data_IF_335061433636
#
_entry.id   IF_335061433636
#
_cell.length_a   1.000
_cell.length_b   1.000
_cell.length_c   1.000
_cell.angle_alpha   90.00
_cell.angle_beta   90.00
_cell.angle_gamma   90.00
#
_symmetry.space_group_name_H-M   'P 1'
#
loop_
_entity.id
_entity.type
_entity.pdbx_description
1 polymer ?
#
# COMPACT_ATOMS: atom_id res chain seq x y z
N UNK A 1 2.45 74.81 -42.02
CA UNK A 1 1.73 74.67 -40.31
C UNK A 1 2.19 72.96 -40.52
N UNK A 2 3.04 72.66 -39.70
CA UNK A 2 2.96 72.27 -37.74
C UNK A 2 1.90 71.40 -38.25
N UNK A 3 2.08 70.16 -38.59
CA UNK A 3 3.38 69.01 -37.34
C UNK A 3 2.67 68.90 -36.27
N UNK A 4 1.71 67.28 -36.47
CA UNK A 4 1.45 66.80 -35.28
C UNK A 4 1.62 65.21 -35.33
N UNK A 5 3.09 64.65 -34.89
CA UNK A 5 3.33 63.13 -34.99
C UNK A 5 2.80 62.87 -33.44
N UNK A 6 1.80 62.12 -34.02
CA UNK A 6 1.02 61.33 -32.73
C UNK A 6 1.64 60.16 -32.37
N UNK A 7 2.43 60.60 -31.02
CA UNK A 7 3.34 59.29 -30.19
C UNK A 7 2.55 58.50 -30.18
N UNK A 8 2.11 56.77 -31.08
CA UNK A 8 1.17 56.02 -30.75
C UNK A 8 2.34 55.26 -29.41
N UNK A 9 1.08 54.72 -28.47
CA UNK A 9 1.71 54.53 -27.31
C UNK A 9 2.34 52.87 -27.93
N UNK A 10 3.83 52.58 -27.39
CA UNK A 10 4.01 51.12 -27.21
C UNK A 10 3.56 50.32 -26.77
N UNK A 11 2.69 49.68 -27.35
CA UNK A 11 1.38 48.34 -26.76
C UNK A 11 2.97 47.61 -25.73
N UNK A 12 3.02 47.98 -24.57
CA UNK A 12 3.58 47.01 -23.63
C UNK A 12 3.54 45.15 -24.15
N UNK A 13 4.11 44.63 -24.87
CA UNK A 13 3.93 43.33 -25.48
C UNK A 13 4.48 42.39 -23.91
N UNK A 14 3.29 42.50 -22.99
CA UNK A 14 3.61 41.41 -22.52
C UNK A 14 3.36 39.46 -22.79
N UNK A 15 4.96 39.75 -22.77
CA UNK A 15 5.95 38.48 -22.90
C UNK A 15 4.90 37.29 -22.76
N UNK A 16 4.10 36.59 -23.39
CA UNK A 16 3.88 35.23 -23.34
C UNK A 16 4.96 34.50 -22.79
N UNK A 17 5.09 34.17 -21.44
CA UNK A 17 6.06 32.91 -20.97
C UNK A 17 6.65 31.82 -22.03
N UNK A 18 7.05 31.26 -22.18
CA UNK A 18 7.57 30.19 -23.64
C UNK A 18 7.52 29.29 -22.58
N UNK A 19 6.99 28.02 -23.38
CA UNK A 19 6.71 26.92 -22.74
C UNK A 19 7.62 26.20 -21.86
N UNK A 20 8.90 26.70 -22.27
CA UNK A 20 10.17 26.16 -21.50
C UNK A 20 10.36 26.96 -20.06
N UNK A 21 9.48 28.10 -20.07
CA UNK A 21 10.11 28.79 -18.94
C UNK A 21 8.65 28.67 -17.90
N UNK A 22 7.49 27.69 -18.57
CA UNK A 22 6.87 27.70 -17.97
C UNK A 22 7.20 26.25 -17.39
N UNK A 23 7.60 25.20 -17.52
CA UNK A 23 8.11 24.37 -17.50
C UNK A 23 9.32 23.81 -16.20
N UNK A 24 10.53 25.03 -16.48
CA UNK A 24 11.03 25.23 -15.86
C UNK A 24 10.59 26.14 -13.81
N UNK A 25 9.55 26.79 -14.39
CA UNK A 25 8.81 27.55 -13.33
C UNK A 25 7.98 26.15 -12.34
N UNK A 26 7.24 25.33 -13.07
CA UNK A 26 6.76 23.99 -12.30
C UNK A 26 8.22 23.33 -11.62
N UNK A 27 9.12 23.09 -12.48
CA UNK A 27 10.07 22.28 -11.91
C UNK A 27 10.44 22.91 -10.80
N UNK A 28 10.67 23.99 -10.62
CA UNK A 28 10.90 24.82 -9.21
C UNK A 28 9.96 24.97 -8.11
N UNK A 29 8.84 25.13 -8.42
CA UNK A 29 7.47 25.00 -7.51
C UNK A 29 7.82 23.36 -6.82
N UNK A 30 7.71 22.28 -7.77
CA UNK A 30 8.18 21.14 -7.56
C UNK A 30 9.36 20.79 -6.13
N UNK A 31 10.28 21.37 -6.73
CA UNK A 31 11.41 21.30 -5.73
C UNK A 31 11.33 21.49 -4.54
N UNK A 32 10.96 22.95 -4.23
CA UNK A 32 10.36 23.98 -3.19
C UNK A 32 9.16 23.13 -2.61
N UNK A 33 8.15 22.53 -3.02
CA UNK A 33 7.05 21.22 -2.34
C UNK A 33 8.02 20.37 -1.44
N UNK A 34 8.84 19.60 -1.97
CA UNK A 34 9.75 18.90 -1.90
C UNK A 34 10.84 18.85 -0.63
N UNK A 35 10.84 20.09 -0.34
CA UNK A 35 11.89 20.79 0.63
C UNK A 35 11.44 20.99 1.78
N UNK A 36 9.83 21.57 1.33
CA UNK A 36 9.28 21.99 3.05
C UNK A 36 8.81 20.78 3.45
N UNK A 37 8.61 19.79 2.24
CA UNK A 37 8.03 18.50 2.76
C UNK A 37 9.10 18.01 3.65
N UNK A 38 10.20 17.61 3.48
CA UNK A 38 11.41 17.41 3.79
C UNK A 38 11.60 17.85 5.56
N UNK A 39 11.38 18.98 5.39
CA UNK A 39 11.90 20.20 6.89
C UNK A 39 10.56 19.65 7.62
N UNK A 40 9.43 19.36 7.26
CA UNK A 40 8.41 19.23 8.38
C UNK A 40 8.34 17.62 8.37
N UNK A 41 8.98 16.67 8.04
CA UNK A 41 8.81 15.87 7.94
C UNK A 41 10.14 15.21 9.03
N UNK A 42 10.97 15.95 9.05
CA UNK A 42 12.08 16.32 9.89
C UNK A 42 12.03 16.30 11.44
N UNK A 43 10.65 17.45 11.29
CA UNK A 43 10.40 18.22 12.53
C UNK A 43 9.54 17.04 12.90
N UNK A 44 8.92 16.27 12.33
CA UNK A 44 7.64 15.34 13.27
C UNK A 44 8.63 13.99 14.05
N UNK A 45 9.68 13.77 13.11
CA UNK A 45 10.51 13.09 13.53
C UNK A 45 11.09 13.50 14.73
N UNK A 46 11.14 14.49 15.39
CA UNK A 46 11.68 14.89 17.02
C UNK A 46 10.58 14.71 17.68
N UNK A 47 9.42 15.08 17.54
CA UNK A 47 8.14 15.04 18.23
C UNK A 47 7.81 13.56 18.68
N UNK A 48 8.69 11.98 18.09
CA UNK A 48 7.71 11.35 18.48
C UNK A 48 9.01 10.42 19.35
N UNK A 49 8.48 9.58 20.39
CA UNK A 49 9.47 8.66 21.39
C UNK A 49 10.73 8.12 20.97
N UNK A 50 11.81 8.04 21.91
CA UNK A 50 13.03 8.13 21.14
C UNK A 50 13.30 6.39 20.45
N UNK A 51 12.39 5.61 21.11
CA UNK A 51 12.15 4.23 21.12
C UNK A 51 11.77 4.00 19.21
N UNK A 52 11.23 4.73 19.09
CA UNK A 52 10.02 4.59 17.92
C UNK A 52 10.56 5.29 16.78
N UNK A 53 11.24 6.66 17.34
CA UNK A 53 11.62 7.45 15.83
C UNK A 53 12.64 6.67 15.09
N UNK A 54 13.08 5.86 15.09
CA UNK A 54 14.15 5.14 14.03
C UNK A 54 12.96 4.28 13.10
N UNK A 55 11.68 3.70 13.63
CA UNK A 55 11.25 3.46 12.51
C UNK A 55 10.07 3.83 12.03
N UNK A 56 9.57 5.68 12.59
CA UNK A 56 8.76 6.23 12.52
C UNK A 56 9.82 7.17 10.97
N UNK A 57 11.30 7.28 11.02
CA UNK A 57 12.24 8.02 10.18
C UNK A 57 11.77 6.88 8.56
N UNK A 58 12.24 5.42 8.82
CA UNK A 58 11.89 4.72 8.13
C UNK A 58 10.71 5.02 7.18
N UNK A 59 9.39 4.68 8.13
CA UNK A 59 8.22 4.92 7.34
C UNK A 59 8.13 6.68 6.50
N UNK A 60 8.06 7.63 7.35
CA UNK A 60 8.49 8.67 6.51
C UNK A 60 9.46 9.32 5.18
N UNK A 61 10.49 8.50 5.11
CA UNK A 61 11.64 8.42 4.39
C UNK A 61 10.59 7.85 3.13
N UNK A 62 9.92 6.56 3.09
CA UNK A 62 8.97 6.09 2.09
C UNK A 62 7.91 6.68 1.70
N UNK A 63 7.24 7.78 2.30
CA UNK A 63 6.44 8.98 2.42
C UNK A 63 6.90 9.91 1.49
N UNK A 64 8.42 9.79 1.82
CA UNK A 64 8.68 10.66 1.01
C UNK A 64 9.23 10.52 -0.48
N UNK A 65 9.51 9.36 -0.47
CA UNK A 65 9.86 8.66 -1.82
C UNK A 65 8.64 8.51 -2.55
N UNK A 66 7.45 8.08 -2.06
CA UNK A 66 6.29 8.40 -2.61
C UNK A 66 6.01 9.49 -3.10
N UNK A 67 5.54 10.64 -2.46
CA UNK A 67 5.76 12.04 -2.65
C UNK A 67 6.15 12.67 -3.96
N UNK A 68 7.70 12.04 -3.72
CA UNK A 68 8.65 12.82 -4.89
C UNK A 68 8.26 11.95 -5.94
N UNK A 69 8.07 11.02 -6.48
CA UNK A 69 7.03 10.10 -7.67
C UNK A 69 6.43 10.83 -7.78
N UNK A 70 5.24 10.92 -7.04
CA UNK A 70 3.85 11.76 -7.60
C UNK A 70 3.82 13.54 -7.98
N UNK A 71 5.00 14.27 -7.45
CA UNK A 71 5.32 15.33 -8.08
C UNK A 71 6.01 14.59 -9.39
N UNK A 72 6.84 13.74 -10.01
CA UNK A 72 7.52 13.60 -11.06
C UNK A 72 6.71 13.09 -11.98
N UNK A 73 5.64 12.30 -11.73
CA UNK A 73 4.78 12.24 -12.69
C UNK A 73 3.86 12.79 -12.93
N UNK A 74 4.03 13.64 -13.86
CA UNK A 74 3.43 14.16 -14.90
C UNK A 74 2.83 13.45 -15.72
N UNK A 75 1.29 13.26 -16.34
CA UNK A 75 0.32 12.79 -16.69
C UNK A 75 1.04 11.75 -17.79
N UNK A 76 2.29 11.67 -18.18
CA UNK A 76 3.58 11.09 -18.88
C UNK A 76 3.27 9.60 -18.45
N UNK A 77 3.24 9.26 -17.13
CA UNK A 77 3.01 7.71 -16.80
C UNK A 77 2.27 7.08 -17.14
N UNK A 78 1.61 7.83 -18.40
CA UNK A 78 0.11 7.14 -19.02
C UNK A 78 0.76 5.36 -19.83
N UNK A 79 0.13 4.39 -19.78
CA UNK A 79 0.12 3.52 -20.29
C UNK A 79 0.07 3.24 -21.79
N UNK A 80 0.88 3.08 -22.85
CA UNK A 80 0.56 3.28 -24.00
C UNK A 80 -0.07 1.70 -24.65
N UNK A 81 -1.13 2.02 -24.69
CA UNK A 81 -2.00 0.94 -25.10
C UNK A 81 -1.62 0.45 -26.67
N UNK A 82 -0.81 0.68 -27.56
CA UNK A 82 -0.71 0.08 -28.68
C UNK A 82 0.80 -0.56 -27.77
N UNK A 83 1.33 -0.59 -26.61
CA UNK A 83 2.42 -1.70 -26.26
C UNK A 83 1.74 -2.69 -24.97
N UNK A 84 0.35 -2.87 -24.90
CA UNK A 84 0.14 -3.74 -24.30
C UNK A 84 -0.54 -4.87 -24.95
N UNK A 85 0.01 -5.84 -24.85
CA UNK A 85 0.23 -7.67 -25.60
C UNK A 85 -0.36 -8.42 -24.60
N UNK A 86 -1.31 -9.67 -25.46
CA UNK A 86 -2.03 -10.19 -24.34
C UNK A 86 -0.18 -11.15 -23.52
N UNK A 87 -0.67 -11.64 -22.78
CA UNK A 87 0.46 -12.43 -22.08
C UNK A 87 1.24 -13.46 -22.94
N UNK A 88 2.13 -14.00 -22.88
CA UNK A 88 2.06 -15.51 -23.49
C UNK A 88 1.71 -16.33 -22.84
N UNK A 89 1.28 -17.90 -23.56
CA UNK A 89 0.79 -18.91 -22.42
C UNK A 89 1.26 -19.45 -21.52
N UNK A 90 2.70 -19.55 -21.64
CA UNK A 90 3.52 -19.63 -20.62
C UNK A 90 3.19 -18.92 -19.46
N UNK A 91 3.09 -17.68 -19.52
CA UNK A 91 2.62 -16.50 -18.22
C UNK A 91 1.58 -16.79 -17.35
N UNK A 92 0.69 -17.24 -17.76
CA UNK A 92 -0.45 -17.41 -17.38
C UNK A 92 -0.95 -18.16 -17.36
N UNK A 93 -0.60 -19.47 -16.50
CA UNK A 93 -0.91 -20.97 -16.59
C UNK A 93 -2.55 -21.61 -16.16
N UNK A 94 -2.78 -22.09 -16.32
CA UNK A 94 -4.13 -22.42 -16.18
C UNK A 94 -4.80 -23.20 -15.22
N UNK A 95 -5.61 -23.59 -14.46
CA UNK A 95 -4.94 -24.10 -12.88
C UNK A 95 -5.25 -25.53 -13.32
N UNK A 96 -6.06 -25.93 -14.27
CA UNK A 96 -5.95 -27.47 -14.67
C UNK A 96 -4.78 -28.05 -14.87
N UNK A 97 -3.91 -27.56 -15.61
CA UNK A 97 -2.46 -27.58 -15.74
C UNK A 97 -1.78 -27.81 -14.86
N UNK A 98 -1.93 -28.05 -13.69
CA UNK A 98 -1.10 -27.76 -12.39
C UNK A 98 -1.91 -28.98 -11.72
N UNK A 99 -3.16 -29.48 -11.95
CA UNK A 99 -2.95 -30.90 -10.68
C UNK A 99 -2.52 -31.74 -12.17
N UNK A 100 -2.17 -31.53 -12.94
CA UNK A 100 -1.50 -33.14 -13.42
C UNK A 100 0.03 -33.32 -13.41
N UNK A 101 0.59 -32.27 -12.50
CA UNK A 101 2.05 -33.02 -11.97
C UNK A 101 1.99 -33.32 -10.28
N UNK A 102 2.55 -34.70 -10.24
CA UNK A 102 2.46 -34.99 -8.50
C UNK A 102 3.35 -33.97 -8.02
N UNK A 103 2.19 -33.49 -6.84
CA UNK A 103 3.25 -32.76 -5.99
C UNK A 103 3.95 -32.92 -4.75
N UNK A 104 4.17 -34.18 -4.87
CA UNK A 104 5.46 -34.59 -4.49
C UNK A 104 4.54 -34.74 -2.67
N UNK A 105 5.63 -34.86 -1.34
CA UNK A 105 4.84 -34.77 0.08
C UNK A 105 4.07 -33.27 0.29
N UNK A 106 2.87 -33.36 0.68
CA UNK A 106 2.80 -31.89 1.12
C UNK A 106 2.82 -31.67 2.24
N UNK A 107 3.35 -32.42 3.50
CA UNK A 107 3.90 -31.78 4.63
C UNK A 107 5.36 -31.40 4.16
N UNK A 108 6.06 -31.58 3.53
CA UNK A 108 7.47 -30.99 3.19
C UNK A 108 7.39 -29.65 2.70
N UNK A 109 5.81 -29.36 1.79
CA UNK A 109 5.80 -27.86 1.02
C UNK A 109 5.03 -27.59 2.08
N UNK A 110 4.24 -27.41 2.90
CA UNK A 110 3.59 -26.81 3.59
C UNK A 110 4.14 -26.18 4.76
N UNK A 111 5.45 -27.14 5.28
CA UNK A 111 6.34 -26.23 6.22
C UNK A 111 6.97 -25.37 5.64
N UNK A 112 7.06 -25.39 4.10
CA UNK A 112 7.99 -24.07 3.75
C UNK A 112 7.00 -22.24 3.65
N UNK A 113 5.39 -22.88 3.95
CA UNK A 113 4.75 -21.83 3.76
C UNK A 113 3.86 -20.75 4.84
N UNK A 114 3.90 -19.85 4.41
CA UNK A 114 3.06 -18.89 5.40
C UNK A 114 1.81 -18.26 5.01
N UNK A 115 0.79 -18.48 5.97
CA UNK A 115 0.06 -17.95 4.80
C UNK A 115 -0.46 -16.27 5.99
N UNK A 116 -0.41 -15.38 5.01
CA UNK A 116 -0.83 -13.93 5.08
C UNK A 116 -2.10 -12.93 4.55
N UNK A 117 -2.51 -12.67 5.53
CA UNK A 117 -3.78 -11.76 5.45
C UNK A 117 -3.54 -10.27 5.83
N UNK A 118 -4.04 -9.45 4.95
CA UNK A 118 -4.35 -8.12 4.94
C UNK A 118 -5.21 -8.05 5.69
N UNK A 119 -5.09 -7.56 6.72
CA UNK A 119 -6.32 -7.01 8.47
C UNK A 119 -6.38 -5.75 8.85
N UNK A 120 -5.85 -4.88 7.72
CA UNK A 120 -6.18 -3.37 7.84
C UNK A 120 -6.88 -2.41 7.72
N UNK A 121 -8.02 -3.42 6.44
CA UNK A 121 -9.74 -2.68 6.46
C UNK A 121 -10.50 -2.84 7.97
N UNK A 122 -11.10 -1.84 7.62
CA UNK A 122 -12.60 -1.33 8.71
C UNK A 122 -13.80 -1.99 8.03
N UNK A 123 -14.78 -2.69 8.97
CA UNK A 123 -16.26 -2.69 8.74
C UNK A 123 -17.17 -1.29 8.34
N UNK A 124 -16.38 -0.27 8.32
CA UNK A 124 -17.17 1.00 8.17
C UNK A 124 -18.59 0.81 7.03
N UNK A 125 -18.48 0.36 5.95
CA UNK A 125 -19.07 0.46 4.85
C UNK A 125 -19.92 -0.74 5.00
N UNK A 126 -19.78 -1.78 5.81
CA UNK A 126 -21.31 -2.46 6.60
C UNK A 126 -21.55 -2.48 7.85
N UNK A 127 -21.55 -0.68 8.22
CA UNK A 127 -22.08 -0.21 10.06
C UNK A 127 -21.43 -1.09 10.71
N UNK A 128 -20.38 -1.52 10.79
CA UNK A 128 -19.54 -2.18 12.06
C UNK A 128 -18.23 -0.93 11.84
N UNK A 129 -18.10 -1.04 13.36
CA UNK A 129 -16.84 -0.54 13.95
C UNK A 129 -15.74 -1.65 14.56
N UNK A 130 -14.51 -1.57 13.91
CA UNK A 130 -13.75 -2.51 13.82
C UNK A 130 -13.36 -3.23 12.56
N UNK A 131 -12.02 -3.91 12.57
CA UNK A 131 -11.78 -4.68 11.91
C UNK A 131 -13.06 -5.78 11.08
N UNK A 132 -12.83 -5.42 9.69
CA UNK A 132 -13.34 -6.27 8.77
C UNK A 132 -13.32 -7.77 9.20
N UNK A 133 -12.72 -8.28 9.61
CA UNK A 133 -12.12 -9.36 10.33
C UNK A 133 -12.96 -10.04 11.24
N UNK A 134 -13.40 -9.48 12.05
CA UNK A 134 -14.20 -9.87 12.91
C UNK A 134 -15.50 -9.98 13.12
N UNK A 135 -16.33 -9.33 11.63
CA UNK A 135 -17.97 -9.25 11.23
C UNK A 135 -17.83 -10.84 11.42
N UNK A 136 -19.02 -11.19 11.60
CA UNK A 136 -19.82 -12.80 11.29
C UNK A 136 -20.43 -12.67 9.96
N UNK A 137 -19.74 -14.03 9.60
CA UNK A 137 -20.50 -14.01 8.25
C UNK A 137 -21.24 -15.41 8.48
N UNK A 138 -20.94 -16.23 8.97
CA UNK A 138 -21.90 -17.75 9.05
C UNK A 138 -21.68 -18.37 10.53
N UNK A 139 -23.17 -19.09 10.84
CA UNK A 139 -23.19 -19.45 11.81
C UNK A 139 -22.83 -19.07 13.01
N UNK A 140 -22.13 -17.91 13.50
CA UNK A 140 -21.81 -16.89 14.55
C UNK A 140 -20.17 -16.77 14.10
N UNK A 141 -19.70 -17.38 13.23
CA UNK A 141 -18.15 -17.00 12.90
C UNK A 141 -17.67 -15.85 12.06
N UNK A 142 -16.93 -15.57 12.46
CA UNK A 142 -16.21 -14.10 11.61
C UNK A 142 -15.28 -14.85 10.83
N UNK A 143 -15.12 -13.96 9.68
CA UNK A 143 -14.00 -14.10 8.99
C UNK A 143 -12.65 -15.14 9.25
N UNK A 144 -12.13 -14.24 10.73
CA UNK A 144 -10.85 -14.89 10.98
C UNK A 144 -11.02 -16.08 11.59
N UNK A 145 -12.15 -16.51 12.12
CA UNK A 145 -12.96 -17.84 13.29
C UNK A 145 -12.47 -18.81 11.27
N UNK A 146 -12.59 -18.43 10.32
CA UNK A 146 -12.98 -19.00 9.67
C UNK A 146 -11.64 -19.31 8.97
N UNK A 147 -10.78 -18.48 8.92
CA UNK A 147 -9.21 -18.39 8.39
C UNK A 147 -8.58 -19.74 9.04
N UNK A 148 -8.82 -19.23 10.78
CA UNK A 148 -7.84 -20.33 11.89
C UNK A 148 -8.49 -21.57 11.66
N UNK A 149 -9.97 -22.15 11.66
CA UNK A 149 -10.02 -23.36 11.24
C UNK A 149 -9.47 -24.01 10.24
N UNK A 150 -9.85 -23.18 9.17
CA UNK A 150 -8.79 -23.88 7.84
C UNK A 150 -7.53 -24.43 8.05
N UNK A 151 -6.73 -23.70 8.44
CA UNK A 151 -5.50 -23.86 9.00
C UNK A 151 -5.19 -24.63 9.74
N UNK A 152 -6.40 -24.94 10.75
CA UNK A 152 -6.05 -25.72 12.16
C UNK A 152 -6.47 -27.26 11.22
N UNK A 153 -7.59 -27.27 10.45
CA UNK A 153 -7.49 -28.39 9.56
C UNK A 153 -6.92 -29.07 9.07
N UNK A 154 -5.87 -28.38 8.19
CA UNK A 154 -4.90 -28.22 7.58
C UNK A 154 -3.61 -28.75 8.51
N UNK A 155 -3.28 -28.14 9.13
CA UNK A 155 -2.17 -28.55 9.98
C UNK A 155 -2.69 -29.83 10.82
N UNK A 156 -3.94 -30.33 11.03
CA UNK A 156 -3.81 -31.49 11.67
C UNK A 156 -3.98 -32.47 10.41
N UNK A 157 -4.54 -32.46 9.44
CA UNK A 157 -4.91 -33.54 8.14
C UNK A 157 -2.89 -33.77 7.92
N UNK A 158 -2.18 -32.60 8.04
CA UNK A 158 -1.11 -33.13 6.88
C UNK A 158 0.12 -33.28 8.23
N UNK A 159 -0.22 -33.06 9.16
CA UNK A 159 0.90 -33.10 10.42
C UNK A 159 1.97 -31.84 10.69
N UNK A 160 1.25 -31.15 10.08
CA UNK A 160 2.32 -29.98 9.57
C UNK A 160 2.32 -28.51 10.70
N UNK A 161 2.88 -27.12 10.67
CA UNK A 161 2.60 -26.35 11.76
C UNK A 161 2.42 -25.10 10.84
N UNK A 162 1.87 -24.54 9.64
CA UNK A 162 1.65 -23.37 8.85
C UNK A 162 1.11 -22.22 9.88
N UNK A 163 2.07 -21.25 9.68
CA UNK A 163 1.49 -20.00 10.51
C UNK A 163 0.39 -19.10 9.65
N UNK A 164 -0.91 -18.02 10.53
CA UNK A 164 -1.36 -17.46 10.22
C UNK A 164 -0.07 -15.70 10.37
N UNK A 165 -0.17 -14.98 9.37
CA UNK A 165 0.51 -13.61 9.31
C UNK A 165 -0.83 -12.61 9.64
N UNK A 166 -1.40 -11.78 10.29
CA UNK A 166 -2.16 -10.53 10.33
C UNK A 166 -1.52 -9.36 10.01
N UNK A 167 -1.54 -9.04 8.56
CA UNK A 167 -0.95 -7.19 8.54
C UNK A 167 -2.09 -6.32 8.68
N UNK A 168 -1.78 -5.74 10.24
CA UNK A 168 -2.75 -4.67 10.84
C UNK A 168 -2.54 -3.72 10.52
N UNK A 169 -3.45 -2.23 10.57
CA UNK A 169 -3.37 -0.89 10.12
C UNK A 169 -3.29 -0.98 11.96
N UNK A 170 -3.05 0.77 12.13
CA UNK A 170 -2.93 1.75 13.19
C UNK A 170 -4.57 1.58 13.63
N UNK A 171 -5.67 1.26 13.09
CA UNK A 171 -7.14 1.31 12.84
C UNK A 171 -7.54 0.17 13.61
N UNK A 172 -6.87 -1.36 13.24
CA UNK A 172 -7.23 -2.68 13.58
C UNK A 172 -6.48 -2.97 14.43
N UNK A 173 -5.25 -2.98 14.41
CA UNK A 173 -4.17 -3.78 15.98
C UNK A 173 -4.36 -4.16 16.58
N UNK A 174 -4.83 -3.00 17.81
CA UNK A 174 -5.65 -3.11 19.05
C UNK A 174 -6.39 -3.74 19.40
N UNK A 175 -7.27 -3.88 18.41
CA UNK A 175 -8.47 -4.79 18.80
C UNK A 175 -8.25 -6.62 18.13
N UNK A 176 -6.92 -6.28 17.40
CA UNK A 176 -7.01 -7.10 16.41
C UNK A 176 -6.54 -7.97 17.98
N UNK A 177 -5.42 -7.63 18.57
CA UNK A 177 -4.74 -7.72 19.29
C UNK A 177 -5.89 -8.78 20.66
N UNK A 178 -6.48 -8.26 20.81
CA UNK A 178 -7.60 -8.62 21.99
C UNK A 178 -8.15 -9.63 21.52
N UNK A 179 -8.70 -9.83 20.41
CA UNK A 179 -9.23 -10.65 19.81
C UNK A 179 -8.68 -12.01 19.61
N UNK A 180 -7.13 -12.09 19.11
CA UNK A 180 -6.22 -13.04 18.53
C UNK A 180 -6.09 -14.24 20.04
N UNK A 181 -6.22 -13.21 21.11
CA UNK A 181 -5.83 -13.78 22.58
C UNK A 181 -7.00 -15.00 23.07
N UNK A 182 -8.42 -15.14 21.93
CA UNK A 182 -9.11 -16.12 22.01
C UNK A 182 -8.90 -17.34 21.39
N UNK A 183 -7.44 -17.27 20.64
CA UNK A 183 -7.22 -18.66 19.80
C UNK A 183 -5.97 -19.33 20.49
N UNK A 184 -5.59 -18.87 21.80
CA UNK A 184 -4.29 -19.25 22.00
C UNK A 184 -4.23 -21.09 22.77
N UNK A 185 -5.75 -21.82 22.43
CA UNK A 185 -5.62 -23.04 22.69
C UNK A 185 -6.01 -23.72 21.32
N UNK A 186 -5.65 -22.79 20.12
CA UNK A 186 -5.60 -23.62 18.83
C UNK A 186 -4.80 -23.79 18.50
N UNK A 187 -4.22 -24.76 17.81
CA UNK A 187 -3.22 -25.44 17.06
C UNK A 187 -2.56 -24.64 15.96
N UNK A 188 -2.78 -23.33 16.08
CA UNK A 188 -2.32 -22.78 14.76
C UNK A 188 -1.20 -21.09 15.20
N UNK A 189 -0.03 -21.07 15.25
CA UNK A 189 0.97 -19.88 15.03
C UNK A 189 -0.09 -18.93 14.44
N UNK A 190 -0.54 -17.90 15.57
CA UNK A 190 -0.71 -16.41 14.89
C UNK A 190 0.48 -15.41 15.56
N UNK A 191 0.65 -14.60 14.08
CA UNK A 191 1.49 -13.63 14.20
C UNK A 191 0.65 -12.29 13.69
N UNK A 192 1.47 -11.61 14.24
CA UNK A 192 0.75 -10.07 13.58
C UNK A 192 1.76 -8.98 13.79
N UNK A 193 1.48 -7.99 12.59
CA UNK A 193 2.16 -6.74 12.46
C UNK A 193 1.53 -5.63 12.07
N UNK A 194 1.89 -4.03 12.06
CA UNK A 194 1.96 -3.53 11.74
C UNK A 194 2.17 -3.21 10.45
N UNK A 195 1.26 -2.51 9.56
CA UNK A 195 1.80 -1.68 8.08
C UNK A 195 2.36 -0.20 8.72
N UNK A 196 3.02 0.39 7.51
CA UNK A 196 3.36 1.74 7.69
C UNK A 196 2.59 2.35 7.80
#
# INVERSE_FOLDING_TARGET
MLGVQLLVPQTNRQRRPSQVAIAEFKDLTKRDALTRLQKSLNELVVTAQPQSQKNIQLELNGYEHLFSRYLLDNDESSIDWQQILSPPEETVIPYKKLLESDPGNPKDLLNKLIVVKLNGGLGTTMGCKGPKSVISVRSGLTFLDITIQQLEQLNRTYGCDVPLVLMNSFNTHEETEKIVQKYSHVPVKIYNFHQS
#
